data_IF_613978969446
#
_entry.id   IF_613978969446
#
_cell.length_a   1.000
_cell.length_b   1.000
_cell.length_c   1.000
_cell.angle_alpha   90.00
_cell.angle_beta   90.00
_cell.angle_gamma   90.00
#
_symmetry.space_group_name_H-M   'P 1'
#
loop_
_entity.id
_entity.type
_entity.pdbx_description
1 polymer ?
#
# COMPACT_ATOMS: atom_id res chain seq x y z
N UNK A 1 -3.32 -8.31 -14.05
CA UNK A 1 -4.81 -8.90 -14.54
C UNK A 1 -5.90 -9.61 -14.24
N UNK A 2 -7.47 -9.31 -14.31
CA UNK A 2 -8.09 -9.36 -13.34
C UNK A 2 -9.47 -10.75 -13.72
N UNK A 3 -9.84 -11.63 -12.95
CA UNK A 3 -11.17 -12.48 -13.90
C UNK A 3 -11.84 -12.54 -12.95
N UNK A 4 -13.42 -12.85 -13.80
CA UNK A 4 -14.38 -13.13 -12.70
C UNK A 4 -15.00 -14.15 -13.09
N UNK A 5 -15.43 -15.34 -12.29
CA UNK A 5 -15.86 -16.79 -13.46
C UNK A 5 -15.53 -17.10 -14.68
N UNK A 6 -14.57 -16.99 -14.49
CA UNK A 6 -13.12 -17.44 -15.36
C UNK A 6 -13.07 -17.15 -16.90
N UNK A 7 -13.75 -15.73 -16.57
CA UNK A 7 -13.57 -14.59 -17.52
C UNK A 7 -12.71 -13.41 -17.41
N UNK A 8 -11.57 -13.14 -18.03
CA UNK A 8 -10.85 -11.98 -18.28
C UNK A 8 -11.03 -10.39 -18.40
N UNK A 9 -11.53 -10.06 -17.30
CA UNK A 9 -11.92 -8.74 -17.31
C UNK A 9 -11.07 -7.60 -17.93
N UNK A 10 -11.93 -6.43 -18.31
CA UNK A 10 -10.80 -5.41 -19.54
C UNK A 10 -9.72 -5.15 -18.02
N UNK A 11 -8.67 -4.31 -18.79
CA UNK A 11 -7.78 -3.30 -17.62
C UNK A 11 -8.53 -2.31 -17.06
N UNK A 12 -8.26 -1.94 -16.19
CA UNK A 12 -8.73 -1.34 -15.07
C UNK A 12 -7.77 0.47 -15.62
N UNK A 13 -8.59 1.09 -16.19
CA UNK A 13 -8.18 2.36 -16.15
C UNK A 13 -7.41 3.62 -15.38
N UNK A 14 -6.28 3.88 -15.68
CA UNK A 14 -6.10 4.63 -14.34
C UNK A 14 -6.51 5.59 -14.07
N UNK A 15 -6.52 6.26 -12.97
CA UNK A 15 -7.35 7.27 -12.26
C UNK A 15 -9.17 6.98 -12.42
N UNK A 16 -9.25 5.76 -12.35
CA UNK A 16 -11.12 5.46 -12.51
C UNK A 16 -11.22 5.26 -11.17
N UNK A 17 -10.69 5.85 -9.85
CA UNK A 17 -10.86 5.53 -8.38
C UNK A 17 -11.10 3.74 -8.56
N UNK A 18 -10.28 2.80 -9.23
CA UNK A 18 -10.53 1.54 -8.80
C UNK A 18 -9.18 1.24 -7.55
N UNK A 19 -9.87 0.33 -5.98
CA UNK A 19 -9.17 0.02 -5.48
C UNK A 19 -9.47 -1.54 -5.21
N UNK A 20 -8.52 -2.06 -5.37
CA UNK A 20 -8.64 -3.88 -5.24
C UNK A 20 -9.41 -4.54 -4.11
N UNK A 21 -9.30 -3.68 -2.79
CA UNK A 21 -9.83 -4.06 -1.61
C UNK A 21 -11.68 -3.71 -1.55
N UNK A 22 -11.69 -2.75 -2.11
CA UNK A 22 -13.16 -1.95 -2.56
C UNK A 22 -13.85 -3.02 -3.31
N UNK A 23 -13.44 -3.30 -4.26
CA UNK A 23 -13.75 -4.39 -5.48
C UNK A 23 -13.59 -5.29 -4.76
N UNK A 24 -12.84 -5.90 -4.51
CA UNK A 24 -13.36 -7.56 -3.77
C UNK A 24 -14.39 -7.51 -2.60
N UNK A 25 -14.36 -6.50 -1.97
CA UNK A 25 -15.42 -6.38 -0.77
C UNK A 25 -16.73 -5.88 -2.04
N UNK A 26 -16.95 -5.46 -2.86
CA UNK A 26 -18.11 -4.82 -3.50
C UNK A 26 -18.81 -5.99 -4.32
N UNK A 27 -17.78 -7.37 -4.21
CA UNK A 27 -18.23 -8.36 -5.23
C UNK A 27 -18.88 -9.06 -4.24
N UNK A 28 -18.10 -9.68 -3.20
CA UNK A 28 -18.33 -10.04 -1.62
C UNK A 28 -19.98 -10.03 -1.72
N UNK A 29 -20.45 -8.67 -1.47
CA UNK A 29 -21.46 -8.18 -1.17
C UNK A 29 -22.62 -8.83 -1.79
N UNK A 30 -22.24 -8.41 -3.18
CA UNK A 30 -22.85 -9.29 -4.49
C UNK A 30 -23.13 -10.01 -4.32
N UNK A 31 -22.47 -11.16 -4.83
CA UNK A 31 -22.61 -12.56 -4.21
C UNK A 31 -23.37 -13.21 -3.15
N UNK A 32 -23.17 -12.34 -1.89
CA UNK A 32 -24.29 -12.86 -0.83
C UNK A 32 -25.79 -11.91 -0.92
N UNK A 33 -25.96 -10.79 -1.33
CA UNK A 33 -27.26 -10.40 -1.75
C UNK A 33 -27.94 -11.65 -2.69
N UNK A 34 -27.13 -11.69 -4.23
CA UNK A 34 -27.67 -12.83 -5.25
C UNK A 34 -28.11 -14.08 -4.13
N UNK A 35 -27.24 -14.72 -3.25
CA UNK A 35 -27.52 -15.90 -2.40
C UNK A 35 -28.82 -15.35 -1.72
N UNK A 36 -29.07 -14.28 -1.09
CA UNK A 36 -30.06 -14.10 -0.29
C UNK A 36 -31.31 -13.94 -0.65
N UNK A 37 -31.14 -13.62 -2.76
CA UNK A 37 -32.68 -13.50 -3.36
C UNK A 37 -32.66 -14.73 -3.75
N UNK A 38 -31.82 -15.48 -4.62
CA UNK A 38 -32.26 -16.53 -5.12
C UNK A 38 -32.08 -18.41 -4.13
N UNK A 39 -31.06 -18.20 -2.96
CA UNK A 39 -30.68 -19.54 -2.49
C UNK A 39 -31.00 -19.66 -1.03
N UNK A 40 -31.96 -18.72 -0.63
CA UNK A 40 -32.23 -18.17 0.97
C UNK A 40 -32.23 -19.44 1.50
N UNK A 41 -32.67 -20.72 1.46
CA UNK A 41 -32.82 -21.91 1.90
C UNK A 41 -31.89 -22.61 2.32
N UNK A 42 -30.46 -22.13 2.04
CA UNK A 42 -29.47 -23.32 1.73
C UNK A 42 -28.36 -22.15 2.16
N UNK A 43 -27.07 -23.32 3.67
CA UNK A 43 -26.41 -22.18 3.75
C UNK A 43 -25.10 -22.24 2.94
N UNK A 44 -24.44 -21.04 2.97
CA UNK A 44 -23.85 -20.18 2.19
C UNK A 44 -22.23 -20.44 2.56
N UNK A 45 -21.29 -20.59 2.31
CA UNK A 45 -19.84 -21.00 1.90
C UNK A 45 -19.04 -19.92 1.40
N UNK A 46 -18.33 -18.83 1.76
CA UNK A 46 -17.47 -17.74 0.77
C UNK A 46 -16.28 -17.40 1.40
N UNK A 47 -15.37 -18.23 0.57
CA UNK A 47 -13.76 -17.79 0.87
C UNK A 47 -13.42 -16.24 0.15
N UNK A 48 -13.26 -15.29 1.38
CA UNK A 48 -12.93 -13.92 0.80
C UNK A 48 -11.32 -13.38 1.64
N UNK A 49 -9.94 -13.71 0.17
CA UNK A 49 -9.14 -13.29 0.36
C UNK A 49 -8.37 -12.09 0.01
N UNK A 50 -8.41 -11.39 1.24
CA UNK A 50 -8.17 -9.87 0.45
C UNK A 50 -6.69 -10.53 0.02
N UNK A 51 -5.84 -9.26 -0.91
CA UNK A 51 -4.43 -8.79 -1.13
C UNK A 51 -3.80 -8.07 -0.64
N UNK A 52 -4.18 -6.98 0.12
CA UNK A 52 -3.82 -6.06 1.50
C UNK A 52 -3.27 -6.94 2.20
N UNK A 53 -2.50 -6.61 3.46
CA UNK A 53 -1.49 -5.31 3.04
C UNK A 53 -0.26 -5.89 2.20
N UNK A 54 -0.41 -6.89 0.83
CA UNK A 54 1.23 -7.04 0.25
C UNK A 54 1.22 -6.11 -0.16
N UNK A 55 2.77 -6.29 -0.82
CA UNK A 55 3.50 -5.11 -1.41
C UNK A 55 3.08 -5.49 -2.75
N UNK A 56 2.68 -4.30 -3.76
CA UNK A 56 3.58 -2.83 -3.30
C UNK A 56 2.46 -2.04 -2.39
N UNK A 57 2.89 -1.45 -1.45
CA UNK A 57 2.07 -0.89 -0.32
C UNK A 57 1.62 0.31 -0.52
N UNK A 58 0.09 0.42 -1.04
CA UNK A 58 -0.82 1.17 -1.77
C UNK A 58 -1.85 1.33 -0.40
N UNK A 59 -2.33 2.70 -0.41
CA UNK A 59 -3.73 3.03 0.48
C UNK A 59 -4.05 4.07 0.27
N UNK A 60 -5.67 4.36 0.40
CA UNK A 60 -6.17 5.76 0.12
C UNK A 60 -5.59 6.94 0.89
N UNK A 61 -5.78 8.01 0.09
CA UNK A 61 -4.37 9.30 0.24
C UNK A 61 -5.09 9.48 2.01
N UNK A 62 -6.87 9.33 2.19
CA UNK A 62 -7.50 9.82 3.56
C UNK A 62 -6.98 8.44 4.63
N UNK A 63 -6.53 7.21 4.54
CA UNK A 63 -6.21 5.87 5.20
C UNK A 63 -4.42 6.52 5.52
N UNK A 64 -3.80 7.01 5.09
CA UNK A 64 -2.65 7.06 5.29
C UNK A 64 -1.99 8.73 6.00
N UNK A 65 -3.52 9.48 5.88
CA UNK A 65 -3.48 10.43 6.53
C UNK A 65 -3.79 10.38 7.88
N UNK A 66 -4.56 9.62 7.79
CA UNK A 66 -4.83 9.07 9.89
C UNK A 66 -3.87 8.26 10.25
N UNK A 67 -2.58 8.00 9.87
CA UNK A 67 -1.65 7.41 10.41
C UNK A 67 -0.03 8.11 10.23
N UNK A 68 -0.15 9.45 9.87
CA UNK A 68 0.77 10.05 9.76
C UNK A 68 1.38 10.58 10.84
N UNK A 69 0.30 10.98 11.68
CA UNK A 69 1.24 11.07 13.30
C UNK A 69 1.95 10.39 13.92
N UNK A 70 1.15 8.73 13.80
CA UNK A 70 1.80 7.51 14.60
C UNK A 70 3.34 7.28 13.78
N UNK A 71 3.54 7.35 12.52
CA UNK A 71 4.86 6.85 12.24
C UNK A 71 5.33 7.85 12.18
N UNK A 72 5.59 9.23 12.26
CA UNK A 72 5.84 10.32 12.07
C UNK A 72 7.40 10.25 13.00
N UNK A 73 7.56 9.42 13.87
CA UNK A 73 8.60 8.70 14.74
C UNK A 73 9.57 8.26 14.27
N UNK A 74 11.00 8.60 14.17
CA UNK A 74 12.41 8.37 13.59
C UNK A 74 12.14 6.48 14.07
N UNK A 75 12.87 5.52 13.16
CA UNK A 75 13.12 4.21 13.73
C UNK A 75 14.06 4.68 14.89
N UNK A 76 14.86 5.56 14.98
CA UNK A 76 15.91 6.20 16.19
C UNK A 76 15.08 5.79 17.20
N UNK A 77 13.92 6.22 17.68
CA UNK A 77 13.02 5.83 18.91
C UNK A 77 13.03 4.22 19.28
N UNK A 78 12.93 3.10 18.47
CA UNK A 78 12.55 1.50 18.47
C UNK A 78 14.31 0.89 18.81
N UNK A 79 15.24 1.88 18.38
CA UNK A 79 16.56 1.62 18.62
C UNK A 79 16.85 2.12 19.95
N UNK A 80 16.86 0.62 21.48
CA UNK A 80 17.02 0.96 22.53
C UNK A 80 18.58 1.66 22.50
N UNK A 81 17.99 2.68 23.56
CA UNK A 81 19.22 3.96 23.86
C UNK A 81 20.41 2.90 23.95
N UNK A 82 20.95 2.10 24.54
CA UNK A 82 21.77 1.26 24.91
C UNK A 82 22.70 0.49 23.70
N UNK A 83 22.03 0.58 22.29
CA UNK A 83 22.43 0.07 21.13
C UNK A 83 23.84 1.52 20.06
N UNK A 84 23.15 2.47 20.61
CA UNK A 84 23.93 3.70 20.31
C UNK A 84 25.43 3.24 20.78
N UNK A 85 26.03 2.81 19.87
CA UNK A 85 27.41 2.68 20.03
C UNK A 85 28.48 1.09 20.10
N UNK A 86 27.47 0.38 19.54
CA UNK A 86 28.52 -0.79 19.33
C UNK A 86 28.38 -1.32 18.01
N UNK A 87 27.49 -0.74 17.14
CA UNK A 87 28.28 -1.46 15.43
C UNK A 87 29.18 -0.90 14.97
N UNK A 88 30.23 -1.17 15.28
CA UNK A 88 32.01 -0.78 15.02
C UNK A 88 31.98 -1.63 13.41
N UNK A 89 32.28 -0.82 12.36
CA UNK A 89 32.89 -2.26 11.68
C UNK A 89 34.09 -2.81 11.55
N UNK A 90 34.01 -3.96 11.09
CA UNK A 90 35.00 -5.27 11.57
C UNK A 90 36.69 -4.20 11.77
N UNK A 91 36.30 -2.72 11.04
CA UNK A 91 37.99 -2.05 11.68
C UNK A 91 37.92 -1.60 13.02
N UNK A 92 37.33 -1.49 13.70
CA UNK A 92 37.25 -1.10 15.27
C UNK A 92 36.93 0.47 15.50
N UNK A 93 36.04 0.93 14.06
CA UNK A 93 35.98 2.19 13.86
C UNK A 93 34.26 2.66 14.56
N UNK A 94 34.18 3.51 15.97
CA UNK A 94 32.94 3.83 16.20
C UNK A 94 31.92 4.88 14.72
N UNK A 95 31.51 4.70 14.19
CA UNK A 95 30.39 5.38 13.07
C UNK A 95 29.38 6.19 14.11
N UNK A 96 29.75 7.22 14.40
CA UNK A 96 29.32 8.80 14.94
C UNK A 96 28.51 8.80 13.42
N UNK A 97 27.67 9.03 13.57
CA UNK A 97 26.70 9.96 12.77
C UNK A 97 26.43 9.19 11.34
N UNK A 98 25.32 8.21 11.20
CA UNK A 98 25.04 7.44 9.94
C UNK A 98 23.07 7.92 10.45
N UNK A 99 22.55 8.90 10.37
CA UNK A 99 21.02 8.98 10.29
C UNK A 99 20.58 8.36 9.30
N UNK A 100 21.29 7.90 8.34
CA UNK A 100 20.92 7.76 7.32
C UNK A 100 20.53 6.01 6.43
N UNK A 101 21.16 5.16 7.38
CA UNK A 101 20.94 3.63 7.38
C UNK A 101 19.48 2.94 7.68
N UNK A 102 18.32 3.75 7.67
CA UNK A 102 17.03 3.39 7.71
C UNK A 102 16.79 2.25 5.89
N UNK A 103 16.09 1.29 5.94
CA UNK A 103 15.77 0.89 4.45
C UNK A 103 15.38 1.83 3.99
N UNK A 104 15.68 2.30 2.92
CA UNK A 104 15.74 3.69 1.99
C UNK A 104 14.00 3.10 1.24
N UNK A 105 13.00 2.57 2.25
CA UNK A 105 11.95 3.15 1.11
C UNK A 105 11.62 4.54 1.07
N UNK A 106 11.69 4.91 0.20
CA UNK A 106 11.38 6.21 -0.24
C UNK A 106 9.80 6.19 -0.81
N UNK A 107 8.64 6.90 0.53
CA UNK A 107 7.44 7.26 -0.58
C UNK A 107 7.44 8.13 -0.52
N UNK A 108 8.03 9.08 -1.88
CA UNK A 108 7.94 10.57 -2.14
C UNK A 108 6.73 10.77 -2.58
N UNK A 109 6.23 11.59 -1.37
CA UNK A 109 4.75 12.39 -1.50
C UNK A 109 4.84 13.70 -2.53
N UNK A 110 4.58 13.45 -3.42
CA UNK A 110 4.24 14.93 -4.04
C UNK A 110 3.25 15.96 -3.49
N UNK A 111 3.41 16.63 -2.32
CA UNK A 111 2.36 17.44 -2.21
C UNK A 111 2.91 18.90 -2.20
N UNK A 112 2.68 19.51 -3.53
CA UNK A 112 2.17 20.66 -4.04
C UNK A 112 0.86 20.91 -3.89
N UNK A 113 0.15 21.74 -3.70
CA UNK A 113 -0.94 22.20 -4.25
C UNK A 113 -0.47 23.73 -5.23
N UNK A 114 -1.29 22.92 -6.59
CA UNK A 114 -1.35 24.15 -7.73
C UNK A 114 -0.25 25.48 -7.88
N UNK A 115 0.40 25.42 -8.81
CA UNK A 115 0.36 26.49 -9.94
C UNK A 115 0.78 26.56 -11.30
N UNK A 116 0.22 27.13 -12.23
CA UNK A 116 -0.18 26.83 -13.44
C UNK A 116 1.11 26.59 -14.52
N UNK A 117 1.02 25.64 -15.46
CA UNK A 117 1.92 25.65 -16.64
C UNK A 117 2.12 24.23 -16.86
N UNK A 118 1.80 23.89 -18.34
CA UNK A 118 1.76 22.49 -19.02
C UNK A 118 3.58 22.13 -19.05
N UNK A 119 3.35 20.63 -19.04
CA UNK A 119 4.42 19.91 -18.92
C UNK A 119 4.10 18.47 -18.68
N UNK A 120 3.78 17.65 -19.72
CA UNK A 120 3.67 16.32 -20.04
C UNK A 120 5.32 15.84 -19.46
N UNK A 121 5.36 15.07 -18.57
CA UNK A 121 6.38 14.17 -17.98
C UNK A 121 6.18 12.95 -18.51
N UNK A 122 6.92 12.11 -19.50
CA UNK A 122 7.08 10.78 -20.30
C UNK A 122 7.96 10.09 -19.18
N UNK A 123 7.40 9.46 -18.62
CA UNK A 123 8.63 8.47 -17.82
C UNK A 123 8.67 6.66 -18.59
N UNK A 124 9.12 6.40 -19.35
CA UNK A 124 9.32 4.81 -19.45
C UNK A 124 11.15 4.31 -18.66
N UNK A 125 10.51 2.95 -18.84
CA UNK A 125 11.57 1.82 -18.48
C UNK A 125 9.97 1.20 -17.81
N UNK A 126 9.57 -0.35 -18.08
CA UNK A 126 10.92 -1.21 -19.25
C UNK A 126 11.40 -2.30 -17.95
N UNK A 127 10.89 -3.20 -18.04
CA UNK A 127 10.93 -4.53 -17.62
C UNK A 127 10.35 -4.40 -16.27
#
# INVERSE_FOLDING_TARGET
MLYEDDRRLPPVKRGSGYYATDAIGDHAVKCLRDHAENHSQQPFFHFLAFTAPHFPLHALPADIAKYRKRYRRSWEWFVPSGTRGRIGDHHGKTLAGRADLGPRITFRMPCRSRGRGKSIVRFRGRI
#
